data_IF_627980945545
#
_entry.id   IF_627980945545
#
_cell.length_a   1.000
_cell.length_b   1.000
_cell.length_c   1.000
_cell.angle_alpha   90.00
_cell.angle_beta   90.00
_cell.angle_gamma   90.00
#
_symmetry.space_group_name_H-M   'P 1'
#
loop_
_entity.id
_entity.type
_entity.pdbx_description
1 polymer ?
#
# COMPACT_ATOMS: atom_id res chain seq x y z
N UNK A 1 -8.56 -27.20 -20.26
CA UNK A 1 -8.19 -25.91 -20.23
C UNK A 1 -6.65 -25.47 -19.99
N UNK A 2 -6.06 -25.32 -20.91
CA UNK A 2 -4.47 -24.88 -20.92
C UNK A 2 -4.68 -23.59 -19.72
N UNK A 3 -3.16 -23.53 -18.76
CA UNK A 3 -3.35 -22.74 -18.03
C UNK A 3 -3.39 -21.08 -18.75
N UNK A 4 -2.31 -21.13 -19.94
CA UNK A 4 -2.50 -19.84 -20.26
C UNK A 4 -3.92 -19.25 -20.49
N UNK A 5 -4.90 -20.17 -21.39
CA UNK A 5 -6.50 -19.62 -21.63
C UNK A 5 -7.23 -19.37 -20.03
N UNK A 6 -7.01 -19.49 -18.71
CA UNK A 6 -7.27 -19.59 -17.64
C UNK A 6 -6.86 -17.89 -17.33
N UNK A 7 -5.18 -17.30 -17.57
CA UNK A 7 -4.78 -17.07 -17.51
C UNK A 7 -5.41 -15.63 -17.85
N UNK A 8 -5.63 -15.99 -19.57
CA UNK A 8 -6.33 -14.73 -20.11
C UNK A 8 -8.08 -14.59 -19.92
N UNK A 9 -8.52 -15.60 -19.64
CA UNK A 9 -10.16 -15.32 -18.98
C UNK A 9 -9.48 -14.53 -17.72
N UNK A 10 -9.13 -14.18 -16.55
CA UNK A 10 -9.11 -13.77 -15.40
C UNK A 10 -8.83 -12.37 -15.36
N UNK A 11 -7.50 -12.00 -16.73
CA UNK A 11 -7.53 -10.74 -17.43
C UNK A 11 -8.11 -10.09 -17.63
N UNK A 12 -9.26 -10.97 -18.60
CA UNK A 12 -10.66 -10.18 -19.44
C UNK A 12 -11.35 -9.95 -17.64
N UNK A 13 -11.61 -10.48 -18.09
CA UNK A 13 -13.09 -10.29 -16.21
C UNK A 13 -12.51 -8.58 -14.73
N UNK A 14 -11.12 -9.23 -15.14
CA UNK A 14 -10.71 -8.00 -14.04
C UNK A 14 -10.86 -6.67 -14.99
N UNK A 15 -10.23 -6.65 -16.19
CA UNK A 15 -10.15 -5.22 -17.00
C UNK A 15 -11.57 -5.02 -17.14
N UNK A 16 -13.03 -5.85 -17.45
CA UNK A 16 -14.10 -5.68 -17.79
C UNK A 16 -14.98 -5.40 -16.55
N UNK A 17 -14.36 -5.55 -15.06
CA UNK A 17 -15.31 -5.26 -13.68
C UNK A 17 -14.27 -3.74 -13.85
N UNK A 18 -12.76 -3.47 -14.13
CA UNK A 18 -12.50 -2.26 -13.93
C UNK A 18 -11.74 -2.12 -13.41
N UNK A 19 -10.83 -3.75 -12.18
CA UNK A 19 -10.53 -3.73 -11.32
C UNK A 19 -9.31 -4.63 -11.61
N UNK A 20 -8.15 -3.94 -12.20
CA UNK A 20 -6.62 -4.50 -12.81
C UNK A 20 -6.40 -5.71 -11.46
N UNK A 21 -5.92 -6.81 -12.24
CA UNK A 21 -5.48 -7.64 -11.29
C UNK A 21 -3.94 -8.05 -12.36
N UNK A 22 -2.94 -9.13 -11.40
CA UNK A 22 -1.66 -9.85 -12.13
C UNK A 22 -1.80 -10.12 -13.12
N UNK A 23 -2.89 -10.95 -13.61
CA UNK A 23 -2.88 -11.34 -15.40
C UNK A 23 -3.24 -10.49 -16.09
N UNK A 24 -3.94 -9.20 -16.02
CA UNK A 24 -3.96 -8.12 -16.91
C UNK A 24 -2.53 -7.79 -16.79
N UNK A 25 -2.29 -7.26 -15.59
CA UNK A 25 -0.87 -6.02 -15.65
C UNK A 25 0.13 -7.05 -16.38
N UNK A 26 0.49 -8.37 -16.44
CA UNK A 26 1.47 -9.17 -16.91
C UNK A 26 1.03 -9.19 -18.76
N UNK A 27 -0.15 -9.19 -19.12
CA UNK A 27 -0.26 -9.03 -20.54
C UNK A 27 -0.12 -7.82 -21.14
N UNK A 28 -1.10 -6.74 -20.34
CA UNK A 28 -1.16 -5.51 -21.20
C UNK A 28 0.29 -4.86 -20.93
N UNK A 29 1.52 -4.62 -19.40
CA UNK A 29 2.21 -3.82 -19.44
C UNK A 29 1.82 -2.84 -18.77
N UNK A 30 2.70 -1.89 -18.86
CA UNK A 30 2.48 -0.75 -18.42
C UNK A 30 3.27 0.46 -18.96
N UNK A 31 2.39 1.63 -20.03
CA UNK A 31 3.45 2.39 -20.99
C UNK A 31 3.74 3.38 -20.24
N UNK A 32 4.20 3.72 -18.61
CA UNK A 32 5.31 4.55 -17.47
C UNK A 32 6.50 4.61 -17.49
N UNK A 33 7.40 4.13 -18.39
CA UNK A 33 9.02 3.96 -18.14
C UNK A 33 9.75 4.99 -17.10
N UNK A 34 9.47 6.35 -16.99
CA UNK A 34 9.74 7.27 -16.62
C UNK A 34 9.29 7.18 -14.76
N UNK A 35 8.41 6.62 -14.20
CA UNK A 35 7.93 6.15 -13.38
C UNK A 35 8.39 4.96 -12.54
N UNK A 36 8.61 3.72 -13.32
CA UNK A 36 9.20 2.57 -13.84
C UNK A 36 10.51 2.64 -13.39
N UNK A 37 11.16 3.69 -14.32
CA UNK A 37 12.97 3.84 -13.69
C UNK A 37 13.10 4.24 -12.21
N UNK A 38 12.28 5.23 -11.77
CA UNK A 38 12.14 6.18 -10.18
C UNK A 38 11.49 4.99 -9.32
N UNK A 39 10.81 3.96 -9.81
CA UNK A 39 10.87 2.79 -8.61
C UNK A 39 11.18 2.37 -8.49
N UNK A 40 12.47 1.88 -9.65
CA UNK A 40 13.64 0.84 -9.63
C UNK A 40 14.63 1.59 -8.69
N UNK A 41 14.37 2.63 -8.87
CA UNK A 41 15.63 3.52 -8.30
C UNK A 41 15.69 3.52 -6.69
N UNK A 42 14.22 3.79 -6.45
CA UNK A 42 13.23 3.80 -5.05
C UNK A 42 13.55 2.13 -4.09
N UNK A 43 13.36 1.26 -5.01
CA UNK A 43 13.74 -0.27 -4.44
C UNK A 43 15.21 0.04 -4.16
N UNK A 44 16.07 -0.05 -5.15
CA UNK A 44 17.84 0.22 -4.89
C UNK A 44 17.93 0.78 -3.21
N UNK A 45 17.50 2.00 -3.21
CA UNK A 45 17.65 2.66 -2.24
C UNK A 45 17.22 2.47 -1.10
N UNK A 46 16.30 1.09 -1.10
CA UNK A 46 15.39 0.78 -0.19
C UNK A 46 16.65 -0.33 0.58
N UNK A 47 16.92 -1.11 -0.38
CA UNK A 47 17.81 -2.29 -0.10
C UNK A 47 19.24 -2.01 0.71
N UNK A 48 19.68 -0.82 -0.25
CA UNK A 48 20.87 0.41 0.49
C UNK A 48 20.55 0.52 2.08
N UNK A 49 19.50 1.15 2.15
CA UNK A 49 18.84 1.97 3.15
C UNK A 49 18.83 1.21 4.58
N UNK A 50 18.53 -0.60 4.16
CA UNK A 50 17.75 -1.60 5.25
C UNK A 50 19.38 -1.94 5.62
N UNK A 51 20.69 -1.55 5.14
CA UNK A 51 22.13 -2.16 6.00
C UNK A 51 22.61 -0.90 6.23
N UNK A 52 22.32 0.28 5.76
CA UNK A 52 22.91 1.72 6.19
C UNK A 52 22.02 2.38 7.49
N UNK A 53 20.71 1.82 7.91
CA UNK A 53 19.90 2.29 8.54
C UNK A 53 18.94 3.30 8.47
N UNK A 54 18.78 3.70 7.46
CA UNK A 54 18.41 4.83 7.14
C UNK A 54 16.99 4.69 5.70
N UNK A 55 16.15 4.91 6.59
CA UNK A 55 14.23 4.73 5.12
C UNK A 55 14.85 5.33 3.87
N UNK A 56 14.42 4.40 2.87
CA UNK A 56 14.72 5.13 1.48
C UNK A 56 13.13 6.26 1.22
N UNK A 57 13.70 7.04 0.27
CA UNK A 57 12.31 8.26 -0.04
C UNK A 57 11.42 7.56 -0.56
N UNK A 58 9.99 8.07 -0.52
CA UNK A 58 8.91 7.44 -0.80
C UNK A 58 8.61 8.00 -2.20
N UNK A 59 7.44 7.47 -2.79
CA UNK A 59 7.24 7.84 -4.34
C UNK A 59 5.87 8.54 -4.44
N UNK A 60 5.05 9.56 -4.60
CA UNK A 60 3.97 10.01 -4.96
C UNK A 60 3.66 10.00 -6.43
N UNK A 61 2.66 9.46 -6.66
CA UNK A 61 2.04 9.21 -8.34
C UNK A 61 0.66 10.13 -8.23
N UNK A 62 0.50 10.90 -9.24
CA UNK A 62 -0.66 11.13 -9.39
C UNK A 62 -0.85 10.95 -10.75
N UNK A 63 -2.09 11.05 -11.04
CA UNK A 63 -3.15 10.67 -12.58
C UNK A 63 -5.06 10.71 -11.96
N UNK A 64 -5.14 10.94 -13.33
CA UNK A 64 -6.93 11.24 -12.98
C UNK A 64 -7.44 10.31 -12.84
N UNK A 65 -8.78 10.28 -12.35
CA UNK A 65 -9.91 9.25 -12.07
C UNK A 65 -9.77 7.86 -13.52
N UNK A 66 -9.54 6.92 -13.70
CA UNK A 66 -9.06 6.18 -14.65
C UNK A 66 -7.80 6.32 -15.58
N UNK A 67 -6.78 7.09 -15.14
CA UNK A 67 -5.78 7.35 -15.82
C UNK A 67 -5.17 5.62 -15.71
N UNK A 68 -5.27 4.80 -14.84
CA UNK A 68 -4.70 3.41 -14.73
C UNK A 68 -3.75 3.62 -13.36
N UNK A 69 -3.98 4.22 -12.39
CA UNK A 69 -3.06 4.10 -11.00
C UNK A 69 -3.29 3.08 -10.65
N UNK A 70 -4.09 2.57 -10.33
CA UNK A 70 -4.33 0.96 -9.77
C UNK A 70 -3.87 0.16 -10.44
N UNK A 71 -3.89 0.11 -11.73
CA UNK A 71 -2.86 -0.75 -12.93
C UNK A 71 -1.77 -0.26 -12.59
N UNK A 72 -1.01 0.52 -12.83
CA UNK A 72 0.41 0.86 -12.57
C UNK A 72 0.80 0.52 -11.02
N UNK A 73 0.15 0.70 -10.03
CA UNK A 73 0.32 -0.29 -8.31
C UNK A 73 0.27 -1.39 -8.69
N UNK A 74 -0.73 -2.17 -9.45
CA UNK A 74 -0.33 -3.55 -9.34
C UNK A 74 1.19 -3.93 -10.26
N UNK A 75 1.22 -3.43 -11.29
CA UNK A 75 2.36 -3.38 -12.14
C UNK A 75 3.99 -3.06 -11.42
N UNK A 76 3.55 -2.17 -10.27
CA UNK A 76 4.59 -2.13 -9.50
C UNK A 76 5.07 -3.24 -8.30
N UNK A 77 4.00 -3.79 -7.68
CA UNK A 77 4.02 -4.58 -6.79
C UNK A 77 4.45 -5.97 -7.34
N UNK A 78 4.43 -6.29 -8.86
CA UNK A 78 5.04 -7.11 -9.99
C UNK A 78 6.64 -7.24 -9.55
N UNK A 79 6.75 -5.97 -10.01
CA UNK A 79 8.34 -5.50 -10.07
C UNK A 79 8.99 -5.92 -8.49
N UNK A 80 8.26 -5.14 -7.37
CA UNK A 80 9.06 -4.85 -6.25
C UNK A 80 9.30 -6.67 -5.92
N UNK A 81 8.01 -7.74 -6.30
CA UNK A 81 8.15 -9.31 -5.90
C UNK A 81 9.40 -9.61 -6.73
N UNK A 82 9.73 -9.44 -8.21
CA UNK A 82 10.90 -9.91 -8.66
C UNK A 82 12.41 -9.64 -7.77
N UNK A 83 12.16 -7.89 -7.77
CA UNK A 83 13.68 -7.45 -7.15
C UNK A 83 13.35 -8.59 -5.15
N UNK A 84 12.81 -9.34 -4.89
CA UNK A 84 12.52 -9.83 -3.92
C UNK A 84 12.27 -9.09 -2.78
N UNK A 85 11.14 -8.22 -2.62
CA UNK A 85 10.76 -8.08 -2.01
C UNK A 85 9.72 -7.92 -1.57
N UNK A 86 8.97 -7.93 -0.33
CA UNK A 86 7.49 -8.21 0.30
C UNK A 86 6.47 -6.91 -0.41
N UNK A 87 5.61 -7.24 -0.85
CA UNK A 87 4.72 -6.11 -1.16
C UNK A 87 3.12 -6.16 -0.88
N UNK A 88 2.54 -5.28 -0.50
CA UNK A 88 1.46 -4.80 0.31
C UNK A 88 0.99 -3.70 -0.39
N UNK A 89 -0.03 -4.14 -1.55
CA UNK A 89 -1.26 -3.35 -1.99
C UNK A 89 -2.57 -2.42 -1.12
N UNK A 90 -2.71 -1.67 -0.73
CA UNK A 90 -3.34 -0.74 0.36
C UNK A 90 -4.60 -0.11 -0.60
N UNK A 91 -5.80 -0.09 -0.10
CA UNK A 91 -6.71 1.05 -0.60
C UNK A 91 -7.26 1.83 0.68
N UNK A 92 -7.11 3.24 0.75
CA UNK A 92 -7.48 3.65 1.26
C UNK A 92 -9.43 3.93 1.54
N UNK A 93 -9.62 3.59 2.34
CA UNK A 93 -11.03 3.42 3.37
C UNK A 93 -11.45 4.15 4.16
N UNK A 94 -12.87 3.78 5.03
CA UNK A 94 -13.26 4.11 6.33
C UNK A 94 -12.51 3.27 6.97
N UNK A 95 -11.98 1.59 6.46
CA UNK A 95 -11.69 0.45 7.21
C UNK A 95 -10.61 0.86 7.50
N UNK A 96 -9.72 1.20 6.33
CA UNK A 96 -8.28 1.64 6.47
C UNK A 96 -8.05 2.85 6.25
N UNK A 97 -7.94 3.90 7.29
CA UNK A 97 -7.90 5.21 7.04
C UNK A 97 -6.50 5.34 6.87
N UNK A 98 -5.54 7.07 6.21
CA UNK A 98 -4.25 6.66 6.54
C UNK A 98 -4.16 7.18 8.08
N UNK A 99 -4.65 7.99 8.33
CA UNK A 99 -4.15 8.49 9.62
C UNK A 99 -4.30 7.50 10.98
N UNK A 100 -4.45 6.30 10.95
CA UNK A 100 -4.66 5.10 11.72
C UNK A 100 -3.86 4.39 11.11
N UNK A 101 -2.31 4.20 11.89
CA UNK A 101 -1.51 3.13 12.02
C UNK A 101 -1.63 1.92 12.18
N UNK A 102 -2.87 1.95 12.82
CA UNK A 102 -3.33 0.19 13.32
C UNK A 102 -4.20 -0.28 12.55
N UNK A 103 -4.69 0.39 11.88
CA UNK A 103 -5.85 -0.22 11.33
C UNK A 103 -5.03 -0.66 9.43
N UNK A 104 -3.86 0.31 9.37
CA UNK A 104 -3.22 0.54 8.26
C UNK A 104 -2.22 -0.34 8.70
N UNK A 105 -2.07 -0.86 9.46
CA UNK A 105 -0.49 -1.64 9.26
C UNK A 105 -1.31 -3.34 9.39
N UNK A 106 -2.50 -3.41 9.71
CA UNK A 106 -3.52 -4.70 9.66
C UNK A 106 -3.36 -4.66 8.00
N UNK A 107 -4.59 -3.77 7.66
CA UNK A 107 -4.11 -4.51 6.32
C UNK A 107 -3.19 -4.31 5.25
N UNK A 108 -1.85 -3.75 5.78
CA UNK A 108 -1.05 -3.94 5.23
C UNK A 108 -0.45 -5.18 5.29
N UNK A 109 -0.24 -5.90 6.51
CA UNK A 109 0.06 -7.33 6.46
C UNK A 109 -0.86 -8.41 5.65
N UNK A 110 -2.37 -7.90 6.08
CA UNK A 110 -3.36 -9.02 5.22
C UNK A 110 -2.86 -9.14 3.85
N UNK A 111 -2.53 -7.83 3.38
CA UNK A 111 -2.45 -7.48 1.58
C UNK A 111 -1.15 -8.20 1.18
N UNK A 112 -0.16 -8.20 2.44
CA UNK A 112 1.14 -8.89 2.44
C UNK A 112 1.18 -9.98 0.76
N UNK A 113 2.18 -9.42 -0.05
CA UNK A 113 2.40 -10.94 -0.86
C UNK A 113 4.39 -10.98 -0.60
N UNK A 114 4.56 -12.01 -0.63
CA UNK A 114 6.03 -12.92 -0.72
C UNK A 114 6.24 -13.19 -2.20
N UNK A 115 7.71 -13.04 -2.62
CA UNK A 115 7.82 -13.47 -3.79
C UNK A 115 7.50 -15.14 -3.89
N UNK A 116 6.57 -15.72 -5.14
CA UNK A 116 6.69 -16.92 -5.34
C UNK A 116 6.08 -17.81 -4.12
N UNK A 117 5.41 -17.35 -3.47
CA UNK A 117 4.23 -17.91 -2.48
C UNK A 117 2.95 -17.65 -2.41
N UNK A 118 2.34 -18.41 -2.31
CA UNK A 118 0.85 -18.12 -1.51
C UNK A 118 0.33 -18.75 -0.18
N UNK A 119 -0.19 -17.80 0.13
CA UNK A 119 -0.66 -17.84 2.13
C UNK A 119 -0.45 -16.68 2.82
N UNK A 120 -0.41 -16.57 4.49
CA UNK A 120 0.26 -15.53 4.53
C UNK A 120 1.60 -15.01 4.35
N UNK A 121 1.99 -14.40 4.48
CA UNK A 121 3.04 -13.37 4.31
C UNK A 121 4.07 -13.75 5.58
N UNK A 122 3.21 -13.52 6.82
CA UNK A 122 4.40 -13.76 7.80
C UNK A 122 4.24 -14.87 8.57
N UNK A 123 3.80 -15.88 8.07
CA UNK A 123 3.66 -17.01 8.77
C UNK A 123 5.18 -17.64 7.37
N UNK A 124 5.40 -17.19 6.19
CA UNK A 124 6.60 -17.53 5.37
C UNK A 124 7.60 -16.93 5.87
N UNK A 125 7.64 -15.58 6.57
CA UNK A 125 8.75 -15.07 6.93
C UNK A 125 9.12 -15.29 8.03
N UNK A 126 8.19 -15.64 9.51
CA UNK A 126 8.42 -16.11 10.61
C UNK A 126 9.19 -17.46 10.31
N UNK A 127 8.70 -18.58 9.16
CA UNK A 127 9.45 -20.36 8.98
C UNK A 127 10.93 -19.99 8.33
N UNK A 128 11.13 -19.00 7.93
CA UNK A 128 11.99 -18.66 7.08
C UNK A 128 13.40 -18.11 7.67
N UNK A 129 12.79 -18.10 9.15
CA UNK A 129 14.19 -17.05 10.27
C UNK A 129 15.35 -18.19 10.62
N UNK A 130 16.59 -17.73 10.56
CA UNK A 130 17.58 -18.52 10.32
C UNK A 130 18.16 -18.05 11.61
N UNK A 131 18.58 -18.49 12.65
CA UNK A 131 19.51 -17.93 13.62
C UNK A 131 20.91 -18.00 13.50
N UNK A 132 21.02 -18.53 12.30
CA UNK A 132 22.94 -18.39 12.43
C UNK A 132 22.94 -17.94 11.08
N UNK A 133 22.01 -16.82 10.34
CA UNK A 133 21.89 -15.88 8.95
C UNK A 133 22.30 -14.53 10.32
N UNK A 134 23.53 -13.81 8.88
CA UNK A 134 23.76 -12.48 9.50
C UNK A 134 22.95 -11.57 9.91
N UNK A 135 21.69 -11.34 9.41
CA UNK A 135 21.05 -10.79 9.08
C UNK A 135 19.72 -10.95 10.26
N UNK A 136 19.48 -12.03 10.69
CA UNK A 136 19.24 -12.26 11.89
C UNK A 136 19.62 -11.95 13.00
N UNK A 137 20.74 -11.89 13.01
CA UNK A 137 22.04 -11.63 14.20
C UNK A 137 21.55 -9.99 14.53
N UNK A 138 22.03 -9.41 13.29
CA UNK A 138 21.52 -8.21 12.92
C UNK A 138 20.52 -7.36 13.47
N UNK A 139 19.09 -8.10 13.62
CA UNK A 139 17.66 -8.36 13.89
C UNK A 139 17.67 -8.50 15.46
N UNK A 140 18.70 -9.39 16.05
CA UNK A 140 18.68 -9.95 16.95
C UNK A 140 19.36 -8.82 17.94
N UNK A 141 20.54 -8.29 17.65
CA UNK A 141 21.10 -6.96 17.91
C UNK A 141 20.49 -6.03 18.69
N UNK A 142 19.77 -5.07 17.29
CA UNK A 142 19.07 -4.24 17.01
C UNK A 142 18.18 -4.16 17.86
N UNK A 143 16.81 -5.53 18.13
CA UNK A 143 15.45 -5.57 19.23
C UNK A 143 16.21 -5.66 20.36
N UNK A 144 17.60 -5.41 21.25
CA UNK A 144 17.64 -5.58 22.29
C UNK A 144 18.38 -4.01 22.33
N UNK A 145 18.66 -3.34 21.78
CA UNK A 145 19.39 -2.40 22.02
C UNK A 145 18.63 -0.85 22.59
N UNK A 146 18.63 -0.52 23.16
CA UNK A 146 17.87 0.16 24.13
C UNK A 146 17.29 1.74 23.24
N UNK A 147 18.60 2.19 22.09
CA UNK A 147 18.15 3.02 21.06
C UNK A 147 17.27 2.71 20.38
N UNK A 148 16.82 1.57 20.54
CA UNK A 148 16.23 0.79 19.16
C UNK A 148 14.76 1.25 19.64
N UNK A 149 14.26 1.70 21.00
CA UNK A 149 13.17 2.32 21.88
C UNK A 149 12.38 1.06 21.66
N UNK A 150 12.12 0.07 20.80
CA UNK A 150 10.95 -0.75 20.85
C UNK A 150 10.39 -1.53 22.27
N UNK A 151 9.24 -1.46 22.32
CA UNK A 151 8.38 -2.28 23.28
C UNK A 151 9.32 -3.83 23.24
N UNK A 152 9.45 -4.13 24.86
CA UNK A 152 9.69 -5.35 24.96
C UNK A 152 9.11 -6.96 25.42
N UNK A 153 7.64 -6.55 24.04
CA UNK A 153 7.25 -7.48 23.56
C UNK A 153 7.55 -8.24 22.14
N UNK A 154 8.85 -7.13 21.40
CA UNK A 154 8.94 -7.73 20.32
C UNK A 154 10.63 -8.46 20.47
N UNK A 155 11.59 -7.85 21.39
CA UNK A 155 12.05 -8.87 22.00
C UNK A 155 12.08 -10.53 22.56
N UNK A 156 11.08 -10.32 23.13
CA UNK A 156 10.55 -11.57 24.22
C UNK A 156 9.82 -12.58 23.24
N UNK A 157 9.25 -11.38 22.34
CA UNK A 157 8.27 -12.99 21.52
C UNK A 157 9.17 -13.78 20.43
N UNK A 158 10.22 -12.71 20.11
CA UNK A 158 11.17 -13.56 19.23
C UNK A 158 11.98 -14.27 19.92
N UNK A 159 12.48 -14.07 20.96
CA UNK A 159 13.45 -14.95 22.08
C UNK A 159 12.58 -16.45 21.91
N UNK A 160 10.85 -16.39 22.92
CA UNK A 160 10.00 -17.15 22.59
C UNK A 160 9.66 -18.48 20.98
N UNK A 161 9.18 -17.46 20.14
CA UNK A 161 9.23 -17.95 18.83
C UNK A 161 10.29 -18.94 18.46
N UNK A 162 12.21 -18.53 18.93
CA UNK A 162 13.01 -19.33 18.60
C UNK A 162 13.02 -20.82 19.78
N UNK A 163 12.47 -20.26 21.19
CA UNK A 163 13.07 -21.24 22.47
C UNK A 163 11.62 -21.95 22.36
N UNK A 164 10.77 -22.01 22.09
CA UNK A 164 9.25 -22.46 22.14
C UNK A 164 9.14 -23.03 20.72
N UNK A 165 9.87 -23.56 19.73
CA UNK A 165 9.59 -23.90 17.84
C UNK A 165 8.65 -25.17 17.97
N UNK A 166 8.02 -25.94 18.97
CA UNK A 166 7.39 -27.46 19.12
C UNK A 166 6.18 -26.66 19.59
N UNK A 167 5.84 -25.65 20.31
CA UNK A 167 4.80 -25.52 20.81
C UNK A 167 4.22 -24.42 19.42
N UNK A 168 3.54 -25.49 18.66
CA UNK A 168 2.44 -24.41 17.72
C UNK A 168 1.43 -23.38 17.63
N UNK A 169 0.69 -23.78 18.83
CA UNK A 169 -0.53 -22.43 19.47
C UNK A 169 0.63 -21.30 19.93
N UNK A 170 1.74 -21.70 20.38
CA UNK A 170 2.32 -20.12 20.96
C UNK A 170 2.96 -19.30 19.64
N UNK A 171 3.47 -20.24 18.59
CA UNK A 171 3.93 -19.93 17.46
C UNK A 171 3.09 -18.91 16.62
N UNK A 172 1.95 -19.43 16.50
CA UNK A 172 0.46 -18.51 16.13
C UNK A 172 0.21 -17.99 16.20
N UNK A 173 0.11 -17.45 18.40
CA UNK A 173 -0.03 -16.57 18.77
C UNK A 173 1.01 -15.64 18.46
N UNK A 174 2.03 -15.93 18.20
CA UNK A 174 3.43 -14.77 17.98
C UNK A 174 3.49 -13.95 16.85
N UNK A 175 3.11 -15.36 16.14
CA UNK A 175 2.89 -14.33 14.28
C UNK A 175 1.64 -13.45 14.37
N UNK A 176 0.58 -13.69 14.79
CA UNK A 176 -0.60 -13.31 15.05
C UNK A 176 -0.56 -12.07 15.47
N UNK A 177 0.45 -12.03 16.65
CA UNK A 177 0.61 -10.01 17.33
C UNK A 177 1.91 -9.55 16.37
N UNK A 178 2.61 -10.46 15.62
CA UNK A 178 3.41 -9.93 14.66
C UNK A 178 2.71 -8.90 13.49
N UNK A 179 1.47 -9.79 13.31
CA UNK A 179 0.38 -9.53 12.41
C UNK A 179 -0.74 -8.50 12.78
N UNK A 180 -0.06 -8.08 14.04
CA UNK A 180 -1.21 -6.68 14.64
C UNK A 180 -2.80 -6.83 15.24
N UNK A 181 -2.49 -8.19 15.77
CA UNK A 181 -3.19 -8.70 17.37
C UNK A 181 -2.71 -8.65 18.09
N UNK A 182 -3.29 -8.63 19.55
CA UNK A 182 -3.26 -8.04 20.49
C UNK A 182 -2.32 -9.10 21.23
N UNK A 183 -1.29 -9.27 22.10
CA UNK A 183 -1.03 -10.91 22.95
C UNK A 183 -0.45 -9.98 24.06
N UNK A 184 -1.54 -10.67 24.75
CA UNK A 184 -1.72 -10.66 26.53
C UNK A 184 -0.34 -10.26 27.46
N UNK A 185 -0.02 -9.65 28.12
CA UNK A 185 1.23 -9.26 29.45
C UNK A 185 1.28 -10.43 30.01
N UNK A 186 0.27 -10.72 30.53
CA UNK A 186 -0.16 -12.07 31.15
C UNK A 186 0.60 -13.41 30.33
N UNK A 187 0.18 -13.39 29.26
CA UNK A 187 0.53 -14.84 28.49
C UNK A 187 2.17 -14.83 28.27
N UNK A 188 2.56 -13.69 27.85
CA UNK A 188 4.22 -13.62 27.63
C UNK A 188 4.93 -13.48 28.25
N UNK A 189 4.76 -13.29 30.20
CA UNK A 189 4.86 -13.54 31.37
C UNK A 189 5.05 -15.06 31.80
N UNK A 190 3.90 -15.80 31.46
CA UNK A 190 3.96 -17.18 31.66
C UNK A 190 4.72 -18.00 30.56
N UNK A 191 5.08 -17.43 29.60
CA UNK A 191 6.15 -18.35 28.84
C UNK A 191 7.40 -18.18 28.78
N UNK A 192 7.78 -17.20 29.31
CA UNK A 192 8.68 -16.90 30.12
C UNK A 192 9.13 -17.14 31.05
N UNK A 193 8.98 -17.05 32.00
CA UNK A 193 8.96 -18.18 33.25
C UNK A 193 9.05 -19.19 33.05
N UNK A 194 8.10 -20.19 32.31
CA UNK A 194 8.73 -21.39 31.68
C UNK A 194 10.33 -21.48 30.97
N UNK A 195 10.70 -20.45 30.28
CA UNK A 195 12.14 -20.44 29.83
C UNK A 195 12.23 -20.07 31.12
N UNK A 196 12.65 -19.97 32.38
CA UNK A 196 13.34 -18.86 32.91
C UNK A 196 13.99 -17.55 32.93
N UNK A 197 13.30 -17.17 31.94
CA UNK A 197 13.40 -15.55 31.21
C UNK A 197 12.81 -14.73 31.94
N UNK A 198 11.74 -14.87 32.83
CA UNK A 198 10.81 -13.50 33.58
C UNK A 198 11.53 -12.30 33.85
N UNK A 199 13.05 -12.61 34.40
CA UNK A 199 13.67 -10.99 34.88
C UNK A 199 13.96 -10.60 33.98
N UNK A 200 14.43 -10.65 32.72
CA UNK A 200 15.14 -10.60 31.94
C UNK A 200 14.13 -9.22 30.60
N UNK A 201 13.10 -9.55 30.46
CA UNK A 201 11.84 -8.95 29.75
C UNK A 201 11.44 -8.19 30.66
N UNK A 202 11.25 -6.79 30.43
CA UNK A 202 10.27 -5.70 31.15
C UNK A 202 9.07 -5.51 30.85
N UNK A 203 7.75 -6.78 30.78
CA UNK A 203 6.97 -6.01 29.49
C UNK A 203 6.27 -4.49 30.30
N UNK A 204 6.07 -3.88 29.46
CA UNK A 204 5.66 -2.32 29.53
C UNK A 204 4.22 -2.16 29.15
N UNK A 205 3.65 -1.52 29.87
CA UNK A 205 2.37 -0.92 28.73
C UNK A 205 2.22 -0.28 27.78
N UNK A 206 2.07 -0.08 26.44
CA UNK A 206 2.06 0.88 25.42
C UNK A 206 0.84 0.56 24.68
N UNK A 207 0.65 2.24 24.24
CA UNK A 207 -0.51 2.27 23.43
C UNK A 207 -0.68 1.85 22.13
N UNK A 208 -2.09 1.40 21.53
CA UNK A 208 -1.83 0.95 20.19
C UNK A 208 -1.43 1.64 19.32
N UNK A 209 -1.21 2.93 19.02
CA UNK A 209 -0.47 3.84 17.85
C UNK A 209 0.98 3.32 17.86
N UNK A 210 1.33 3.44 19.31
CA UNK A 210 2.88 3.57 19.20
C UNK A 210 3.25 2.41 18.99
N UNK A 211 2.72 0.71 19.36
CA UNK A 211 2.83 -0.43 18.86
C UNK A 211 2.62 -0.66 17.44
N UNK A 212 1.86 0.07 16.36
CA UNK A 212 1.74 -0.23 15.46
C UNK A 212 2.88 0.57 14.74
N UNK A 213 3.25 1.74 15.00
CA UNK A 213 4.87 2.55 14.52
C UNK A 213 5.80 1.48 14.84
N UNK A 214 5.90 1.12 16.15
CA UNK A 214 6.66 0.00 16.66
C UNK A 214 6.35 -1.51 15.78
N UNK A 215 5.82 -1.49 14.75
CA UNK A 215 5.33 -3.20 13.91
C UNK A 215 6.06 -2.59 12.46
N UNK A 216 5.87 -1.35 12.32
CA UNK A 216 6.23 -0.88 10.87
C UNK A 216 7.87 -1.00 11.21
N UNK A 217 8.50 -0.30 12.19
CA UNK A 217 9.90 -0.72 12.12
C UNK A 217 10.52 -1.75 12.55
N UNK A 218 9.46 -2.78 12.96
CA UNK A 218 10.54 -4.41 12.97
C UNK A 218 9.84 -5.39 12.12
N UNK A 219 8.77 -4.75 11.10
CA UNK A 219 8.19 -6.02 10.17
C UNK A 219 9.41 -5.88 9.10
N UNK A 220 9.44 -5.14 8.70
CA UNK A 220 11.04 -4.63 7.40
C UNK A 220 11.92 -5.40 7.79
N UNK A 221 12.84 -5.47 9.14
CA UNK A 221 13.70 -6.06 9.30
C UNK A 221 13.69 -7.49 9.80
N UNK A 222 12.40 -7.94 10.28
CA UNK A 222 11.85 -9.34 10.19
C UNK A 222 12.21 -10.06 8.84
N UNK A 223 11.32 -9.29 7.84
CA UNK A 223 11.88 -9.64 6.48
C UNK A 223 12.89 -9.54 6.07
N UNK A 224 14.08 -8.71 6.25
CA UNK A 224 15.30 -8.56 5.85
C UNK A 224 15.91 -9.97 6.34
N UNK A 225 15.71 -9.95 7.64
CA UNK A 225 16.06 -11.30 8.40
C UNK A 225 15.88 -12.34 7.79
N UNK A 226 14.18 -13.07 7.23
CA UNK A 226 14.17 -14.27 6.35
C UNK A 226 14.62 -13.79 4.75
N UNK A 227 15.60 -13.20 4.63
CA UNK A 227 16.25 -13.01 3.28
C UNK A 227 15.47 -12.08 2.05
N UNK A 228 14.19 -11.55 2.29
CA UNK A 228 13.94 -10.43 1.42
C UNK A 228 14.78 -9.06 1.52
N UNK A 229 14.26 -8.59 0.46
CA UNK A 229 15.27 -7.23 0.31
C UNK A 229 14.78 -6.11 0.79
N UNK A 230 12.99 -6.29 1.75
CA UNK A 230 12.54 -5.20 2.66
C UNK A 230 11.14 -5.54 2.36
N UNK A 231 10.58 -4.31 2.39
CA UNK A 231 8.77 -4.14 2.46
C UNK A 231 9.03 -2.91 1.91
N UNK A 232 7.46 -3.60 0.85
CA UNK A 232 7.48 -2.38 -0.19
C UNK A 232 5.83 -1.98 0.30
N UNK A 233 5.42 -0.77 0.61
CA UNK A 233 3.71 -0.27 0.46
C UNK A 233 3.56 0.73 -0.49
N UNK A 234 2.05 0.05 -0.87
CA UNK A 234 1.23 0.67 -2.63
C UNK A 234 0.20 0.95 -1.58
N UNK A 235 0.10 2.43 -1.71
CA UNK A 235 -0.79 3.03 -1.03
C UNK A 235 -2.24 4.10 -2.35
N UNK A 236 -2.85 3.53 -2.53
CA UNK A 236 -4.36 3.83 -3.10
C UNK A 236 -5.00 4.98 -3.30
N UNK A 237 -5.93 5.53 -3.55
CA UNK A 237 -7.13 6.29 -2.87
C UNK A 237 -6.78 7.52 -2.01
N UNK A 238 -5.47 7.72 -2.13
CA UNK A 238 -4.97 9.16 -1.20
C UNK A 238 -6.15 9.99 -1.06
N UNK A 239 -6.75 10.38 -2.01
CA UNK A 239 -7.40 11.38 -2.05
C UNK A 239 -8.89 11.56 -1.31
N UNK A 240 -9.38 10.31 -0.83
CA UNK A 240 -10.21 9.88 0.05
C UNK A 240 -9.86 10.99 1.41
N UNK A 241 -8.32 11.64 1.76
CA UNK A 241 -8.53 12.42 2.55
C UNK A 241 -9.00 13.47 3.10
N UNK A 242 -9.62 13.98 1.46
CA UNK A 242 -10.43 14.86 1.27
C UNK A 242 -11.87 15.21 2.19
N UNK A 243 -12.02 13.40 2.34
CA UNK A 243 -13.32 13.26 2.95
C UNK A 243 -13.74 13.07 4.59
N UNK A 244 -12.21 13.02 4.96
CA UNK A 244 -12.46 13.03 6.69
C UNK A 244 -12.64 14.77 6.96
N UNK A 245 -12.55 14.63 8.45
CA UNK A 245 -12.84 15.63 9.30
C UNK A 245 -11.92 16.00 9.12
N UNK A 246 -11.56 16.99 9.81
CA UNK A 246 -10.49 18.56 9.76
C UNK A 246 -9.41 17.71 10.53
N UNK A 247 -9.65 17.19 11.46
CA UNK A 247 -8.03 16.35 12.53
C UNK A 247 -7.98 15.45 11.89
N UNK A 248 -8.67 14.46 11.28
CA UNK A 248 -8.31 13.14 10.96
C UNK A 248 -7.55 13.87 9.10
N UNK A 249 -7.74 14.41 8.43
CA UNK A 249 -7.27 15.52 7.73
C UNK A 249 -6.06 15.56 7.88
N UNK A 250 -5.77 16.56 9.28
CA UNK A 250 -4.53 17.04 9.36
C UNK A 250 -3.20 15.57 9.91
N UNK A 251 -3.95 14.28 10.00
CA UNK A 251 -3.01 13.75 10.83
C UNK A 251 -2.30 12.53 9.63
N UNK A 252 -3.48 12.03 8.59
CA UNK A 252 -3.65 12.12 7.14
C UNK A 252 -2.07 12.60 6.13
N UNK A 253 -2.56 13.87 6.64
CA UNK A 253 -0.99 14.61 6.00
C UNK A 253 0.69 14.26 6.85
N UNK A 254 0.10 14.51 8.28
CA UNK A 254 1.55 13.97 8.91
C UNK A 254 1.65 12.51 8.15
N UNK A 255 0.83 11.99 8.57
CA UNK A 255 0.89 9.86 8.32
C UNK A 255 2.17 9.81 6.20
N UNK A 256 1.04 10.91 5.60
CA UNK A 256 1.85 11.11 4.47
C UNK A 256 3.25 11.39 4.18
N UNK A 257 3.89 12.76 5.15
CA UNK A 257 5.00 12.69 5.32
C UNK A 257 6.17 11.86 5.96
N UNK A 258 5.12 10.81 6.62
CA UNK A 258 5.65 9.28 7.35
C UNK A 258 5.88 8.31 6.63
N UNK A 259 5.24 7.95 5.56
CA UNK A 259 5.58 6.89 4.57
C UNK A 259 6.76 7.79 3.81
N UNK A 260 6.23 8.89 2.92
CA UNK A 260 7.70 9.21 2.09
C UNK A 260 8.76 9.98 2.91
N UNK A 261 9.35 9.16 4.18
CA UNK A 261 10.68 9.08 4.29
C UNK A 261 10.98 10.68 4.96
N UNK A 262 9.82 11.39 5.31
CA UNK A 262 10.15 13.19 5.47
C UNK A 262 9.69 13.57 6.63
N UNK A 263 9.47 12.63 7.63
CA UNK A 263 9.26 13.14 8.96
C UNK A 263 10.38 12.80 9.86
N UNK A 264 10.79 13.78 10.46
CA UNK A 264 11.92 13.96 11.57
C UNK A 264 11.25 12.91 12.60
N UNK A 265 12.50 12.25 13.60
CA UNK A 265 12.25 11.32 14.08
C UNK A 265 11.43 10.16 13.68
N UNK A 266 11.21 9.83 12.79
CA UNK A 266 10.83 8.25 11.94
C UNK A 266 11.51 7.96 11.37
N UNK A 267 11.69 6.89 11.11
CA UNK A 267 12.62 6.13 10.60
C UNK A 267 12.50 4.31 10.12
N UNK A 268 12.45 3.83 9.15
CA UNK A 268 11.82 2.45 8.55
C UNK A 268 12.88 1.87 7.94
N UNK A 269 14.21 1.52 8.07
CA UNK A 269 15.33 0.69 7.68
C UNK A 269 14.44 -0.29 6.73
N UNK A 270 14.40 -0.22 5.34
CA UNK A 270 14.37 -1.76 4.45
C UNK A 270 12.86 -1.83 4.06
N UNK A 271 11.70 0.04 4.33
CA UNK A 271 10.56 0.16 4.33
C UNK A 271 10.90 1.16 3.33
N UNK A 272 9.94 1.06 2.40
CA UNK A 272 9.59 2.07 1.22
C UNK A 272 8.05 2.23 0.95
N UNK A 273 7.64 2.84 0.09
CA UNK A 273 6.21 3.67 0.25
C UNK A 273 5.85 4.00 -1.36
N UNK A 274 4.92 3.55 -2.16
CA UNK A 274 4.46 4.54 -3.18
C UNK A 274 3.17 5.20 -3.07
N UNK A 275 2.49 6.04 -3.28
CA UNK A 275 1.14 6.49 -2.82
C UNK A 275 0.56 7.35 -4.26
N UNK A 276 -0.29 6.53 -4.18
CA UNK A 276 -1.31 7.02 -5.54
C UNK A 276 -2.39 8.28 -5.40
N UNK A 277 -2.40 9.31 -5.96
CA UNK A 277 -3.61 10.14 -5.76
C UNK A 277 -4.07 11.02 -7.42
N UNK A 278 -4.91 11.81 -7.04
CA UNK A 278 -6.03 12.05 -8.25
C UNK A 278 -4.94 13.44 -8.28
N UNK A 279 -4.77 13.94 -9.97
CA UNK A 279 -4.28 15.01 -9.99
C UNK A 279 -4.71 16.47 -9.93
N UNK A 280 -6.09 16.48 -9.48
CA UNK A 280 -6.30 17.53 -9.07
C UNK A 280 -6.83 18.07 -7.78
N UNK A 281 -6.22 16.99 -6.91
CA UNK A 281 -6.14 17.02 -5.27
C UNK A 281 -5.67 17.81 -5.04
N UNK A 282 -4.48 18.64 -5.90
CA UNK A 282 -3.84 19.74 -5.47
C UNK A 282 -4.88 21.65 -5.40
N UNK A 283 -5.10 21.30 -6.28
CA UNK A 283 -6.11 22.40 -6.62
C UNK A 283 -7.25 22.10 -5.85
N UNK A 284 -8.04 21.35 -5.78
CA UNK A 284 -9.67 21.12 -5.44
C UNK A 284 -9.55 21.22 -3.46
N UNK A 285 -8.25 20.67 -3.34
CA UNK A 285 -8.46 20.40 -1.48
C UNK A 285 -7.31 21.47 -0.88
N UNK A 286 -5.86 21.86 -1.72
CA UNK A 286 -5.44 22.28 -1.15
C UNK A 286 -5.56 24.07 -1.32
N UNK A 287 -6.20 24.27 -2.78
CA UNK A 287 -6.19 25.58 -2.97
C UNK A 287 -7.79 25.87 -2.81
N UNK A 288 -8.41 25.39 -3.24
CA UNK A 288 -10.14 25.44 -3.47
C UNK A 288 -10.66 25.51 -1.80
N UNK A 289 -10.47 24.45 -1.42
CA UNK A 289 -10.86 24.34 0.17
C UNK A 289 -9.78 24.65 1.28
N UNK A 290 -8.61 25.37 0.51
CA UNK A 290 -8.18 26.02 1.29
C UNK A 290 -7.10 25.33 2.44
N UNK A 291 -7.01 23.67 2.45
CA UNK A 291 -6.62 22.99 3.52
C UNK A 291 -4.79 23.06 3.91
N UNK A 292 -4.33 23.69 2.63
CA UNK A 292 -2.85 24.55 3.01
C UNK A 292 -2.79 25.57 4.11
N UNK A 293 -3.69 26.26 4.61
CA UNK A 293 -4.22 27.33 5.02
C UNK A 293 -4.56 27.21 6.34
N UNK A 294 -5.64 26.78 6.15
CA UNK A 294 -6.82 26.20 7.30
C UNK A 294 -6.42 25.11 8.17
N UNK A 295 -5.73 24.70 7.35
CA UNK A 295 -5.18 23.30 8.61
C UNK A 295 -3.83 23.37 9.66
N UNK A 296 -3.00 24.17 9.06
CA UNK A 296 -2.07 24.49 10.18
C UNK A 296 -2.14 25.59 11.11
N UNK A 297 -3.15 26.46 10.70
CA UNK A 297 -3.94 27.71 11.26
C UNK A 297 -4.65 27.24 12.29
N UNK A 298 -5.63 26.61 12.00
CA UNK A 298 -6.76 26.11 12.90
C UNK A 298 -6.03 25.21 14.22
N UNK A 299 -4.83 24.62 13.99
CA UNK A 299 -4.72 23.82 14.87
C UNK A 299 -3.45 24.29 15.60
N UNK A 300 -2.85 25.39 15.18
CA UNK A 300 -1.94 26.38 15.77
C UNK A 300 -2.68 27.20 17.08
N UNK A 301 -4.16 27.53 16.10
CA UNK A 301 -4.89 28.61 17.72
C UNK A 301 -5.26 27.52 18.69
N UNK A 302 -5.20 26.23 18.56
CA UNK A 302 -5.00 25.14 19.68
C UNK A 302 -4.05 25.55 20.76
N UNK A 303 -3.28 25.88 20.64
CA UNK A 303 -1.81 26.28 20.85
C UNK A 303 -1.34 24.94 22.26
N UNK A 304 -2.05 23.95 22.25
CA UNK A 304 -0.85 22.67 22.48
C UNK A 304 0.16 22.27 21.55
N UNK A 305 1.39 21.74 22.34
CA UNK A 305 2.75 21.26 22.08
C UNK A 305 2.38 20.10 21.07
N UNK A 306 1.22 19.31 20.99
CA UNK A 306 0.97 18.10 19.87
C UNK A 306 -0.03 18.96 19.01
N UNK A 307 -0.47 19.79 18.79
CA UNK A 307 -1.47 20.64 17.90
C UNK A 307 -0.38 20.79 16.69
N UNK A 308 0.85 21.70 17.64
CA UNK A 308 1.82 22.83 17.14
C UNK A 308 2.62 21.82 16.25
N UNK A 309 3.10 20.55 16.95
CA UNK A 309 3.87 19.61 16.36
C UNK A 309 3.29 18.96 14.92
N UNK A 310 1.16 18.63 14.92
CA UNK A 310 1.05 17.85 13.98
C UNK A 310 0.60 18.86 12.87
N UNK A 311 0.50 20.41 13.09
CA UNK A 311 0.69 21.29 12.08
C UNK A 311 1.93 21.39 11.05
N UNK A 312 2.95 21.21 11.86
CA UNK A 312 4.46 21.42 11.33
C UNK A 312 4.55 19.63 10.45
N UNK A 313 3.80 18.86 10.62
CA UNK A 313 3.42 17.78 10.21
C UNK A 313 2.80 18.00 8.83
N UNK A 314 1.81 18.17 9.14
CA UNK A 314 0.49 18.10 8.17
C UNK A 314 1.24 19.34 6.93
N UNK A 315 1.69 20.14 7.15
CA UNK A 315 2.28 21.02 6.48
C UNK A 315 3.38 20.86 5.65
N UNK A 316 3.93 19.69 5.96
CA UNK A 316 5.22 19.02 5.22
C UNK A 316 4.66 17.51 4.29
N UNK A 317 3.66 17.19 4.86
CA UNK A 317 3.03 16.09 3.82
C UNK A 317 2.00 17.01 2.75
N UNK A 318 1.67 17.99 3.04
CA UNK A 318 1.33 19.06 2.17
C UNK A 318 2.48 19.57 0.90
N UNK A 319 3.02 19.42 1.37
CA UNK A 319 4.24 20.03 0.64
C UNK A 319 4.73 19.21 -0.31
N UNK A 320 4.96 18.02 -0.07
CA UNK A 320 5.60 16.82 -0.66
C UNK A 320 4.01 16.64 -1.90
N UNK A 321 3.22 17.19 -1.73
CA UNK A 321 1.92 16.64 -2.77
C UNK A 321 2.18 17.60 -3.69
N UNK A 322 2.51 18.89 -3.58
CA UNK A 322 2.74 20.12 -3.90
C UNK A 322 3.61 20.02 -5.13
N UNK A 323 5.00 19.55 -4.22
CA UNK A 323 5.62 19.36 -5.19
C UNK A 323 6.23 17.85 -6.06
N UNK A 324 5.36 16.74 -5.81
CA UNK A 324 5.78 15.26 -6.51
C UNK A 324 4.43 15.31 -7.42
N UNK A 325 3.14 15.45 -6.82
CA UNK A 325 2.35 15.46 -7.73
C UNK A 325 2.42 15.29 -9.32
N UNK A 326 2.91 16.65 -10.07
CA UNK A 326 3.29 17.13 -11.03
C UNK A 326 4.31 16.70 -11.74
N UNK A 327 5.18 16.14 -11.00
CA UNK A 327 6.44 15.69 -11.70
C UNK A 327 6.45 13.98 -11.79
N UNK A 328 5.04 13.37 -11.48
CA UNK A 328 5.36 12.10 -11.04
C UNK A 328 3.82 12.10 -11.92
N UNK A 329 3.26 12.97 -12.47
CA UNK A 329 1.97 12.53 -12.81
C UNK A 329 1.92 11.43 -14.13
N UNK A 330 1.07 10.74 -14.01
CA UNK A 330 0.98 9.78 -15.09
C UNK A 330 0.35 10.42 -16.34
N UNK A 331 1.17 10.30 -17.80
CA UNK A 331 0.78 10.28 -18.77
C UNK A 331 -0.69 10.21 -19.31
N UNK A 332 -1.57 10.51 -20.07
CA UNK A 332 -2.11 10.16 -20.67
C UNK A 332 -1.70 9.39 -21.85
N UNK A 333 -2.74 8.01 -22.38
CA UNK A 333 -2.64 7.60 -23.20
C UNK A 333 -2.31 8.21 -24.68
N UNK A 334 -1.50 8.46 -25.66
CA UNK A 334 -1.14 8.61 -26.96
C UNK A 334 -1.77 7.49 -27.78
N UNK A 335 -1.74 8.32 -29.07
CA UNK A 335 -2.88 6.78 -29.98
C UNK A 335 -2.04 5.77 -30.20
N UNK A 336 -0.72 5.98 -29.83
CA UNK A 336 0.16 4.70 -29.97
C UNK A 336 0.32 3.79 -29.36
N UNK A 337 -0.27 4.61 -27.57
CA UNK A 337 -0.20 3.17 -27.04
C UNK A 337 -1.42 2.65 -26.81
N UNK A 338 -2.76 3.54 -27.31
CA UNK A 338 -4.37 3.49 -27.36
C UNK A 338 -3.87 1.74 -28.33
N UNK A 339 -3.34 2.15 -29.67
CA UNK A 339 -3.18 1.37 -30.38
C UNK A 339 -2.41 0.03 -29.92
N UNK A 340 -1.65 0.07 -29.42
CA UNK A 340 -0.66 -0.92 -28.71
C UNK A 340 -1.27 -1.79 -27.89
N UNK A 341 -2.04 -0.91 -26.98
CA UNK A 341 -3.11 -1.85 -26.42
C UNK A 341 -4.26 -2.22 -26.13
N UNK A 342 -4.59 -1.79 -27.36
CA UNK A 342 -6.15 -2.22 -28.20
C UNK A 342 -5.55 -3.94 -28.82
N UNK A 343 -4.04 -3.77 -29.29
CA UNK A 343 -3.54 -4.95 -30.12
C UNK A 343 -3.30 -6.30 -29.29
N UNK A 344 -2.50 -5.74 -28.00
CA UNK A 344 -2.42 -6.90 -27.08
C UNK A 344 -4.00 -7.48 -26.36
N UNK A 345 -4.67 -6.76 -25.99
CA UNK A 345 -6.01 -6.37 -25.35
C UNK A 345 -6.79 -7.54 -26.65
N UNK A 346 -7.13 -7.40 -27.59
CA UNK A 346 -7.40 -8.38 -28.73
C UNK A 346 -6.76 -9.72 -28.94
N UNK A 347 -5.51 -9.40 -29.19
CA UNK A 347 -5.04 -11.26 -28.31
C UNK A 347 -5.43 -11.90 -27.67
N UNK A 348 -5.38 -11.23 -26.13
CA UNK A 348 -5.61 -11.75 -24.95
C UNK A 348 -6.82 -12.40 -25.29
N UNK A 349 -8.13 -11.31 -25.77
CA UNK A 349 -9.49 -12.08 -25.45
C UNK A 349 -9.76 -12.98 -26.94
N UNK A 350 -8.87 -13.19 -27.65
CA UNK A 350 -8.88 -14.27 -28.94
C UNK A 350 -8.31 -15.64 -28.13
N UNK A 351 -7.38 -15.65 -27.17
CA UNK A 351 -6.97 -16.64 -26.52
C UNK A 351 -7.65 -16.97 -25.60
N UNK A 352 -8.48 -15.72 -24.54
CA UNK A 352 -9.27 -16.64 -23.66
C UNK A 352 -10.50 -17.12 -24.39
N UNK A 353 -10.95 -16.11 -25.49
CA UNK A 353 -12.38 -17.24 -25.41
C UNK A 353 -12.01 -18.20 -26.82
N UNK A 354 -10.78 -18.30 -27.59
CA UNK A 354 -10.91 -19.00 -28.72
C UNK A 354 -11.76 -18.47 -29.95
N UNK A 355 -11.80 -17.04 -30.10
CA UNK A 355 -12.91 -16.45 -31.01
C UNK A 355 -11.83 -14.96 -31.13
N UNK A 356 -11.74 -14.80 -32.09
CA UNK A 356 -10.94 -14.01 -33.21
C UNK A 356 -12.13 -12.39 -33.36
N UNK A 357 -11.95 -11.72 -32.47
CA UNK A 357 -12.56 -9.91 -32.40
C UNK A 357 -12.25 -9.61 -33.62
N UNK A 358 -13.42 -9.04 -34.00
CA UNK A 358 -13.59 -8.13 -35.70
C UNK A 358 -13.01 -6.90 -35.18
N UNK A 359 -12.20 -5.59 -35.81
CA UNK A 359 -12.11 -4.89 -35.57
C UNK A 359 -12.94 -3.67 -34.90
N UNK A 360 -12.77 -2.93 -34.31
CA UNK A 360 -13.72 -2.31 -33.81
C UNK A 360 -14.25 -1.00 -34.21
N UNK A 361 -15.38 -0.37 -34.84
CA UNK A 361 -15.73 0.28 -35.39
C UNK A 361 -16.03 2.00 -34.58
N UNK A 362 -16.82 1.47 -33.62
CA UNK A 362 -17.00 2.36 -32.62
C UNK A 362 -16.44 3.36 -31.82
N UNK A 363 -15.07 3.06 -31.96
CA UNK A 363 -14.27 3.67 -31.23
C UNK A 363 -13.17 4.45 -31.65
N UNK A 364 -13.34 5.01 -32.73
CA UNK A 364 -13.04 6.23 -33.52
C UNK A 364 -13.24 7.61 -32.45
N UNK A 365 -12.05 7.93 -31.56
CA UNK A 365 -11.76 8.91 -30.79
C UNK A 365 -12.41 9.48 -29.89
N UNK A 366 -12.57 8.31 -28.84
CA UNK A 366 -13.22 8.71 -27.55
C UNK A 366 -12.76 10.31 -27.61
N UNK A 367 -13.42 11.33 -27.27
CA UNK A 367 -12.29 12.57 -26.52
C UNK A 367 -11.65 12.45 -25.41
N UNK A 368 -11.68 10.94 -24.84
CA UNK A 368 -11.33 10.16 -23.16
C UNK A 368 -9.99 10.21 -23.03
N UNK A 369 -8.91 11.06 -22.65
CA UNK A 369 -7.79 10.65 -21.85
C UNK A 369 -7.66 9.50 -20.94
N UNK A 370 -8.49 8.52 -20.34
CA UNK A 370 -9.01 7.31 -20.33
C UNK A 370 -8.10 5.92 -20.30
N UNK A 371 -7.90 5.21 -20.14
CA UNK A 371 -7.46 4.26 -20.77
C UNK A 371 -8.55 2.93 -20.11
N UNK A 372 -9.21 3.12 -18.97
CA UNK A 372 -9.95 2.25 -18.68
C UNK A 372 -11.50 2.09 -19.65
N UNK A 373 -11.15 3.58 -20.07
CA UNK A 373 -13.09 3.71 -20.68
C UNK A 373 -12.71 3.04 -22.27
N UNK A 374 -11.74 2.82 -22.65
CA UNK A 374 -11.06 2.16 -24.46
C UNK A 374 -11.19 0.79 -23.89
N UNK A 375 -10.35 0.35 -22.55
CA UNK A 375 -10.36 -1.01 -22.59
C UNK A 375 -11.80 -1.37 -22.25
N UNK A 376 -12.61 -0.88 -21.18
CA UNK A 376 -13.75 -1.26 -21.25
C UNK A 376 -15.01 -1.34 -22.12
N UNK A 377 -14.61 -0.18 -23.18
CA UNK A 377 -15.31 -0.10 -24.85
C UNK A 377 -14.96 -1.45 -25.45
N UNK A 378 -13.76 -1.52 -25.71
CA UNK A 378 -13.64 -2.53 -26.65
C UNK A 378 -14.08 -3.88 -26.30
N UNK A 379 -13.63 -4.69 -24.45
CA UNK A 379 -14.42 -5.78 -23.98
C UNK A 379 -15.60 -5.83 -24.54
N UNK A 380 -16.31 -4.90 -24.18
CA UNK A 380 -17.82 -4.68 -23.84
C UNK A 380 -18.45 -4.82 -25.57
N UNK A 381 -17.50 -4.19 -26.62
CA UNK A 381 -18.21 -4.20 -27.90
C UNK A 381 -17.91 -5.91 -28.44
N UNK A 382 -16.35 -6.29 -27.89
CA UNK A 382 -16.54 -7.97 -28.56
C UNK A 382 -17.35 -9.10 -28.00
N UNK A 383 -17.91 -8.70 -26.38
CA UNK A 383 -18.65 -8.99 -25.61
C UNK A 383 -19.85 -9.40 -26.41
N UNK A 384 -20.36 -8.32 -26.81
CA UNK A 384 -21.80 -8.33 -27.54
C UNK A 384 -22.00 -8.73 -29.18
N UNK A 385 -20.73 -8.68 -29.71
CA UNK A 385 -20.88 -9.10 -31.19
C UNK A 385 -20.46 -10.86 -31.27
N UNK A 386 -19.48 -11.32 -29.90
CA UNK A 386 -19.50 -12.71 -29.78
C UNK A 386 -20.88 -13.10 -29.36
N UNK A 387 -21.99 -12.77 -29.03
CA UNK A 387 -22.92 -13.08 -28.28
C UNK A 387 -24.19 -12.87 -29.39
N UNK A 388 -24.01 -11.91 -30.25
CA UNK A 388 -25.45 -11.45 -31.31
C UNK A 388 -24.15 -10.95 -32.58
N UNK A 389 -23.67 -11.74 -33.65
CA UNK A 389 -22.87 -11.36 -34.85
C UNK A 389 -23.53 -10.62 -35.23
N UNK A 390 -24.94 -9.80 -35.57
CA UNK A 390 -25.88 -9.32 -36.61
C UNK A 390 -26.04 -7.85 -35.63
N UNK A 391 -26.21 -7.95 -34.25
CA UNK A 391 -26.31 -6.75 -33.22
C UNK A 391 -25.28 -5.51 -33.54
N UNK A 392 -26.68 -4.78 -33.69
CA UNK A 392 -25.96 -3.16 -33.55
C UNK A 392 -25.64 -2.99 -32.40
N UNK A 393 -24.35 -2.73 -31.97
CA UNK A 393 -23.67 -1.72 -30.73
C UNK A 393 -23.43 -0.56 -30.67
N UNK A 394 -24.10 -0.53 -29.86
CA UNK A 394 -23.93 1.38 -29.24
C UNK A 394 -23.49 1.58 -28.12
N UNK A 395 -22.33 2.03 -27.93
CA UNK A 395 -21.96 1.62 -26.59
C UNK A 395 -21.53 3.54 -26.11
N UNK A 396 -22.43 4.20 -24.74
CA UNK A 396 -22.35 5.04 -24.13
C UNK A 396 -21.25 5.10 -22.82
N UNK A 397 -20.23 6.03 -22.84
CA UNK A 397 -19.50 5.98 -22.17
C UNK A 397 -20.08 7.54 -21.29
N UNK A 398 -20.27 6.96 -19.80
CA UNK A 398 -21.00 8.31 -18.78
C UNK A 398 -19.20 8.56 -18.20
N UNK A 399 -19.25 9.69 -17.81
CA UNK A 399 -18.07 9.94 -17.35
C UNK A 399 -18.48 10.42 -15.53
N UNK A 400 -17.86 9.49 -14.79
CA UNK A 400 -18.18 9.64 -13.29
C UNK A 400 -17.01 11.16 -12.78
N UNK A 401 -17.91 11.74 -11.70
CA UNK A 401 -16.91 12.93 -11.32
C UNK A 401 -16.61 12.45 -9.87
N UNK A 402 -15.51 12.66 -9.74
CA UNK A 402 -15.24 12.57 -7.81
C UNK A 402 -15.76 13.66 -7.20
N UNK A 403 -16.45 13.04 -6.05
CA UNK A 403 -17.39 13.88 -4.70
C UNK A 403 -15.93 13.78 -3.45
N UNK A 404 -15.57 15.15 -3.47
CA UNK A 404 -14.33 16.07 -2.38
C UNK A 404 -14.94 15.82 -1.01
N UNK A 405 -16.02 16.44 -1.13
CA UNK A 405 -17.33 16.69 -0.06
C UNK A 405 -16.46 15.97 1.42
N UNK A 406 -16.55 16.32 2.47
CA UNK A 406 -16.10 15.70 3.69
C UNK A 406 -18.00 14.61 4.15
N UNK A 407 -17.46 13.78 4.25
CA UNK A 407 -18.29 12.71 4.53
C UNK A 407 -18.68 11.77 5.75
N UNK A 408 -19.73 12.31 6.61
CA UNK A 408 -20.03 12.23 8.11
C UNK A 408 -19.79 10.29 8.49
N UNK A 409 -20.15 9.88 7.42
CA UNK A 409 -19.91 8.21 7.12
C UNK A 409 -18.42 7.75 7.63
N UNK A 410 -17.49 8.42 7.17
CA UNK A 410 -15.73 8.39 6.68
C UNK A 410 -15.70 8.73 8.54
N UNK A 411 -16.21 9.44 9.48
CA UNK A 411 -15.74 10.32 10.62
C UNK A 411 -15.82 8.95 11.77
N UNK A 412 -15.27 8.63 12.31
CA UNK A 412 -14.91 7.67 13.22
C UNK A 412 -16.21 8.35 14.25
N UNK A 413 -16.63 7.12 15.09
CA UNK A 413 -17.47 7.84 16.36
C UNK A 413 -17.15 8.31 17.58
N UNK A 414 -17.03 9.19 18.37
CA UNK A 414 -16.55 9.76 19.46
C UNK A 414 -15.85 9.05 20.18
N UNK A 415 -16.61 7.50 20.57
CA UNK A 415 -16.13 6.47 21.33
C UNK A 415 -15.06 6.03 21.14
N UNK A 416 -14.69 5.74 19.28
CA UNK A 416 -13.45 4.97 18.92
C UNK A 416 -12.12 6.04 19.39
N UNK A 417 -12.41 7.24 19.23
CA UNK A 417 -11.80 8.30 19.45
C UNK A 417 -10.86 8.21 20.98
N UNK A 418 -11.88 7.56 21.50
CA UNK A 418 -11.45 7.65 23.54
C UNK A 418 -11.26 6.35 23.93
N UNK A 419 -11.12 5.20 23.05
CA UNK A 419 -10.61 3.84 23.30
C UNK A 419 -9.12 3.65 22.79
N UNK A 420 -8.64 4.36 21.97
CA UNK A 420 -7.45 4.25 21.37
C UNK A 420 -6.38 5.44 22.00
N UNK A 421 -6.56 6.26 22.96
CA UNK A 421 -6.27 6.88 24.10
C UNK A 421 -6.05 6.42 25.47
N UNK A 422 -6.47 5.44 25.63
CA UNK A 422 -6.18 4.61 27.03
C UNK A 422 -5.14 3.63 27.19
#
# INVERSE_FOLDING_TARGET
>A
MTSEKVECRRAIEALRSGVPNRDAVRSLGCEQPTIEQKFRTQLKAAKEGAIEEIQAPGLLIAGDFGAGKSHLLEYLQHIALEENFVCSKVVISKETPLHDPVKLYRSAVEAAMVPNKRGSALTEIAARLDPANESYIKLNTWIHDPESKLNSRFPATLFLYRRMGNDMELRDRIISFWSGDPLGTGEIKKYLRECGEKATYKIEKVNLRDLAIQRFQFTPRLMAAAGYSGWVLLIDEIELISRYSFLQRAKSYAELARWMGKLEGANFPGLTAVLAITNDFKTKILEDKEDREKVPQRLRARASESDLLLASQAERGMRIIQSQSEGNSLKAPDDTVVEQTYNKLRSVYAQAYGWEPPPTSSINRLTSTRMREYVKGWITEWDLRRLDPEGHVEIEITEMKQDYSEDPNLQVSSEEEREGGS
#
